data_IF_654313666136
#
_entry.id   IF_654313666136
#
_cell.length_a   1.000
_cell.length_b   1.000
_cell.length_c   1.000
_cell.angle_alpha   90.00
_cell.angle_beta   90.00
_cell.angle_gamma   90.00
#
_symmetry.space_group_name_H-M   'P 1'
#
loop_
_entity.id
_entity.type
_entity.pdbx_description
1 polymer ?
#
# COMPACT_ATOMS: atom_id res chain seq x y z
N UNK A 1 -20.56 -17.46 -7.74
CA UNK A 1 -19.94 -16.54 -7.25
C UNK A 1 -18.90 -16.27 -6.87
N UNK A 2 -17.93 -15.73 -7.34
CA UNK A 2 -16.20 -15.79 -7.84
C UNK A 2 -15.87 -14.85 -7.19
N UNK A 3 -15.11 -14.18 -6.17
CA UNK A 3 -14.54 -12.84 -5.49
C UNK A 3 -13.21 -13.33 -6.04
N UNK A 4 -11.97 -12.59 -6.53
CA UNK A 4 -11.06 -12.32 -6.95
C UNK A 4 -10.60 -11.34 -5.89
N UNK A 5 -9.79 -11.12 -5.20
CA UNK A 5 -8.78 -10.49 -4.06
C UNK A 5 -7.85 -10.63 -3.75
N UNK A 6 -6.86 -9.74 -4.39
CA UNK A 6 -5.22 -9.76 -4.69
C UNK A 6 -4.61 -9.29 -3.48
N UNK A 7 -5.11 -8.68 -2.47
CA UNK A 7 -4.84 -8.24 -1.27
C UNK A 7 -5.37 -8.22 -0.10
N UNK A 8 -5.88 -8.60 1.34
CA UNK A 8 -6.70 -8.60 2.74
C UNK A 8 -6.15 -7.51 3.66
N UNK A 9 -6.67 -6.86 4.06
CA UNK A 9 -6.18 -5.81 5.35
C UNK A 9 -7.37 -6.37 6.22
N UNK A 10 -6.71 -7.12 7.33
CA UNK A 10 -7.45 -7.07 8.79
C UNK A 10 -6.54 -6.66 9.99
N UNK A 11 -7.64 -5.99 11.19
CA UNK A 11 -6.75 -5.98 12.06
C UNK A 11 -7.71 -6.10 13.28
N UNK A 12 -7.00 -6.76 14.44
CA UNK A 12 -7.61 -7.10 15.53
C UNK A 12 -7.16 -6.30 16.75
N UNK A 13 -7.35 -6.34 17.73
CA UNK A 13 -6.89 -5.72 19.30
C UNK A 13 -6.10 -7.46 20.03
N UNK A 14 -6.22 -8.04 19.70
CA UNK A 14 -5.69 -9.30 20.50
C UNK A 14 -4.97 -10.07 19.21
N UNK A 15 -3.79 -10.13 19.60
CA UNK A 15 -2.59 -11.03 18.54
C UNK A 15 -2.98 -12.33 18.16
N UNK A 16 -4.13 -13.36 19.29
CA UNK A 16 -4.24 -14.66 18.90
C UNK A 16 -4.69 -14.74 17.48
N UNK A 17 -6.34 -13.66 18.03
CA UNK A 17 -7.29 -13.60 16.43
C UNK A 17 -6.41 -13.30 15.43
N UNK A 18 -5.38 -12.28 15.53
CA UNK A 18 -4.52 -12.38 14.13
C UNK A 18 -4.01 -13.10 13.56
N UNK A 19 -3.67 -14.31 14.74
CA UNK A 19 -2.50 -15.42 14.57
C UNK A 19 -3.59 -16.49 14.01
N UNK A 20 -4.78 -16.64 14.43
CA UNK A 20 -5.67 -17.86 14.19
C UNK A 20 -6.43 -17.21 13.07
N UNK A 21 -6.85 -16.20 12.58
CA UNK A 21 -7.55 -15.91 11.73
C UNK A 21 -6.41 -15.99 9.95
N UNK A 22 -5.10 -15.17 10.53
CA UNK A 22 -4.08 -16.08 9.18
C UNK A 22 -3.87 -17.19 8.61
N UNK A 23 -3.95 -17.78 10.15
CA UNK A 23 -3.90 -19.65 9.94
C UNK A 23 -4.95 -20.58 8.60
N UNK A 24 -6.16 -19.57 9.21
CA UNK A 24 -7.44 -20.08 8.34
C UNK A 24 -7.73 -19.60 7.28
N UNK A 25 -6.75 -18.51 6.95
CA UNK A 25 -6.55 -17.64 5.76
C UNK A 25 -5.49 -18.75 4.67
N UNK A 26 -5.00 -19.03 5.12
CA UNK A 26 -3.36 -19.72 4.63
C UNK A 26 -3.98 -21.32 4.32
N UNK A 27 -4.53 -21.60 5.19
CA UNK A 27 -5.35 -23.35 5.34
C UNK A 27 -6.29 -23.15 3.84
N UNK A 28 -7.43 -22.50 3.93
CA UNK A 28 -8.56 -22.69 3.15
C UNK A 28 -8.24 -22.02 1.86
N UNK A 29 -7.65 -20.44 1.61
CA UNK A 29 -7.23 -19.45 0.62
C UNK A 29 -5.90 -19.62 0.03
N UNK A 30 -5.16 -20.13 0.25
CA UNK A 30 -3.58 -19.85 0.18
C UNK A 30 -3.08 -19.17 0.17
N UNK A 31 -3.66 -17.82 1.40
CA UNK A 31 -3.15 -16.63 1.37
C UNK A 31 -2.44 -16.32 2.36
N UNK A 32 -0.81 -15.90 2.10
CA UNK A 32 0.19 -15.50 3.77
C UNK A 32 0.13 -14.23 3.69
N UNK A 33 0.50 -14.41 5.12
CA UNK A 33 0.43 -12.92 5.93
C UNK A 33 1.86 -12.37 4.91
N UNK A 34 1.07 -11.08 4.99
CA UNK A 34 2.54 -10.09 4.27
C UNK A 34 2.82 -9.07 5.92
N UNK A 35 3.09 -9.75 6.84
CA UNK A 35 3.89 -8.96 7.85
C UNK A 35 3.36 -7.87 8.35
N UNK A 36 4.19 -6.82 8.56
CA UNK A 36 3.46 -5.61 9.40
C UNK A 36 3.22 -4.97 8.02
N UNK A 37 1.81 -3.94 7.78
CA UNK A 37 1.32 -3.06 6.94
C UNK A 37 2.30 -2.09 6.65
N UNK A 38 3.30 -2.02 5.62
CA UNK A 38 4.28 -1.07 5.25
C UNK A 38 3.76 -0.09 4.37
N UNK A 39 3.04 -1.06 3.15
CA UNK A 39 2.65 0.25 1.86
C UNK A 39 0.99 -0.84 1.98
N UNK A 40 0.22 0.12 1.29
CA UNK A 40 -1.49 -0.61 0.74
C UNK A 40 -1.62 0.53 0.27
N UNK A 41 -2.08 -0.29 -1.71
CA UNK A 41 -2.58 0.33 -2.56
C UNK A 41 -1.65 2.28 -3.03
N UNK A 42 -0.38 2.19 -2.48
CA UNK A 42 0.54 3.47 -3.04
C UNK A 42 0.59 4.07 -1.49
N UNK A 43 0.00 3.43 -0.49
CA UNK A 43 -0.15 4.39 0.54
C UNK A 43 1.17 4.08 0.88
N UNK A 44 1.68 4.83 2.49
CA UNK A 44 2.68 4.51 3.33
C UNK A 44 2.00 4.26 4.61
N UNK A 45 2.37 3.44 5.43
CA UNK A 45 1.32 2.90 6.53
C UNK A 45 2.89 3.46 7.82
N UNK A 46 2.79 4.35 8.54
CA UNK A 46 3.88 4.06 9.82
C UNK A 46 2.80 3.08 10.91
N UNK A 47 3.15 1.88 11.96
CA UNK A 47 2.69 2.16 12.94
C UNK A 47 3.55 2.56 14.34
N UNK A 48 2.96 3.28 15.03
CA UNK A 48 3.49 3.92 16.35
C UNK A 48 2.70 3.17 17.26
N UNK A 49 3.28 3.47 18.77
CA UNK A 49 2.16 3.14 19.84
C UNK A 49 1.78 4.78 20.14
N UNK A 50 1.95 5.82 19.07
CA UNK A 50 0.80 6.93 19.05
C UNK A 50 -0.34 6.81 18.43
N UNK A 51 -0.21 5.70 17.25
CA UNK A 51 -1.01 4.65 16.52
C UNK A 51 -0.84 5.07 14.82
N UNK A 52 -1.75 5.03 14.13
CA UNK A 52 -0.80 4.68 12.51
C UNK A 52 -1.69 6.01 11.66
N UNK A 53 -0.21 6.72 11.41
CA UNK A 53 0.00 7.25 10.54
C UNK A 53 0.61 6.96 8.77
N UNK A 54 -0.60 8.13 8.02
CA UNK A 54 -1.01 7.19 6.36
C UNK A 54 -0.32 8.34 6.10
N UNK A 55 0.98 8.14 5.01
CA UNK A 55 1.37 9.14 3.95
C UNK A 55 1.51 8.98 2.14
N UNK A 56 1.67 9.85 1.57
CA UNK A 56 1.86 9.82 0.17
C UNK A 56 3.48 10.30 0.06
N UNK A 57 4.38 10.34 0.57
CA UNK A 57 5.64 10.90 0.39
C UNK A 57 6.52 10.38 -0.80
N UNK A 58 6.54 8.84 -1.38
CA UNK A 58 6.74 8.61 -2.40
C UNK A 58 6.33 9.08 -3.50
N UNK A 59 4.59 8.80 -3.59
CA UNK A 59 3.73 8.85 -4.49
C UNK A 59 4.16 10.60 -5.17
N UNK A 60 3.86 11.79 -4.01
CA UNK A 60 4.13 12.74 -4.49
C UNK A 60 5.50 13.19 -5.00
N UNK A 61 6.63 12.68 -4.01
CA UNK A 61 8.18 12.70 -5.09
C UNK A 61 8.18 12.50 -6.40
N UNK A 62 7.11 11.39 -7.15
CA UNK A 62 7.24 10.57 -8.24
C UNK A 62 6.30 11.19 -8.97
N UNK A 63 5.14 12.03 -8.59
CA UNK A 63 4.58 12.73 -9.30
C UNK A 63 5.46 13.76 -9.19
N UNK A 64 5.74 15.10 -8.80
CA UNK A 64 6.88 16.09 -8.78
C UNK A 64 7.65 15.98 -10.16
N UNK A 65 8.17 14.46 -10.10
CA UNK A 65 9.30 14.79 -10.98
C UNK A 65 8.94 14.13 -12.34
N UNK A 66 7.49 13.87 -12.20
CA UNK A 66 6.88 13.22 -13.99
C UNK A 66 6.47 15.10 -13.91
N UNK A 67 5.60 15.68 -13.06
CA UNK A 67 5.67 17.20 -13.79
C UNK A 67 6.43 17.72 -14.11
N UNK A 68 7.30 17.36 -13.48
CA UNK A 68 8.93 18.61 -14.01
C UNK A 68 9.48 18.40 -15.64
N UNK A 69 9.53 16.47 -15.25
CA UNK A 69 9.81 16.00 -16.34
C UNK A 69 9.21 16.45 -17.96
N UNK A 70 7.43 16.53 -17.86
CA UNK A 70 6.85 16.56 -18.66
C UNK A 70 6.77 18.38 -18.85
N UNK A 71 7.07 19.53 -17.81
CA UNK A 71 7.17 20.52 -18.39
C UNK A 71 8.23 20.85 -18.70
N UNK A 72 9.56 20.43 -19.15
CA UNK A 72 10.84 20.40 -20.15
C UNK A 72 10.16 19.76 -21.35
N UNK A 73 9.71 18.17 -21.65
CA UNK A 73 8.90 17.78 -22.55
C UNK A 73 7.92 18.88 -23.47
N UNK A 74 7.52 19.70 -22.39
CA UNK A 74 6.22 20.64 -23.06
C UNK A 74 7.34 21.89 -23.81
N UNK A 75 7.90 22.25 -23.25
CA UNK A 75 8.82 23.50 -23.61
C UNK A 75 9.86 22.81 -25.10
N UNK A 76 10.50 21.82 -24.91
CA UNK A 76 10.63 21.41 -26.20
C UNK A 76 10.07 21.24 -27.54
N UNK A 77 8.55 20.94 -27.06
CA UNK A 77 7.61 21.05 -28.18
C UNK A 77 7.23 21.72 -28.78
N UNK A 78 7.41 23.14 -27.84
CA UNK A 78 7.11 24.12 -28.04
C UNK A 78 8.31 25.51 -29.07
N UNK A 79 9.43 24.27 -28.61
CA UNK A 79 10.59 25.25 -29.28
C UNK A 79 10.99 24.94 -30.81
N UNK A 80 10.38 23.97 -31.65
CA UNK A 80 10.90 22.90 -32.32
C UNK A 80 9.81 23.48 -33.75
#
# INVERSE_FOLDING_TARGET
>A
VQIYVDDIIFGATNEKICQEFSKLMEDEFEMRMMGELKFFLRLQIVQSDEGIKIHQMKYTKELLKNLSCSKLFWEFLHLT
#
